data_IF_686710539973
#
_entry.id   IF_686710539973
#
_cell.length_a   1.000
_cell.length_b   1.000
_cell.length_c   1.000
_cell.angle_alpha   90.00
_cell.angle_beta   90.00
_cell.angle_gamma   90.00
#
_symmetry.space_group_name_H-M   'P 1'
#
loop_
_entity.id
_entity.type
_entity.pdbx_description
1 polymer ?
#
# COMPACT_ATOMS: atom_id res chain seq x y z
N UNK A 1 58.46 -41.93 23.64
CA UNK A 1 57.22 -41.97 24.19
C UNK A 1 56.59 -40.87 23.73
N UNK A 2 55.50 -40.78 23.25
CA UNK A 2 54.59 -40.11 22.39
C UNK A 2 54.34 -38.29 22.93
N UNK A 3 55.01 -37.32 21.55
CA UNK A 3 54.74 -36.13 21.66
C UNK A 3 53.02 -36.00 21.62
N UNK A 4 52.66 -35.40 22.60
CA UNK A 4 51.15 -35.39 22.96
C UNK A 4 51.95 -33.43 21.91
N UNK A 5 50.58 -33.38 20.95
CA UNK A 5 49.97 -32.29 20.68
C UNK A 5 49.36 -31.17 21.45
N UNK A 6 50.45 -29.88 22.09
CA UNK A 6 50.37 -28.91 22.98
C UNK A 6 49.00 -28.20 21.77
N UNK A 7 47.72 -28.56 21.45
CA UNK A 7 47.16 -27.63 20.42
C UNK A 7 46.74 -26.62 21.45
N UNK A 8 46.98 -25.65 21.44
CA UNK A 8 46.25 -24.42 21.90
C UNK A 8 45.08 -24.49 21.94
N UNK A 9 44.33 -24.08 23.12
CA UNK A 9 42.68 -24.31 22.60
C UNK A 9 42.47 -22.92 22.74
N UNK A 10 43.03 -21.99 22.96
CA UNK A 10 42.90 -20.61 22.45
C UNK A 10 42.61 -20.63 21.48
N UNK A 11 43.13 -21.02 20.54
CA UNK A 11 43.27 -21.07 18.83
C UNK A 11 41.85 -21.00 18.44
N UNK A 12 41.26 -22.31 19.20
CA UNK A 12 39.80 -22.88 18.61
C UNK A 12 38.97 -22.26 19.01
N UNK A 13 38.94 -21.44 19.77
CA UNK A 13 38.11 -20.84 20.68
C UNK A 13 37.95 -19.66 20.13
N UNK A 14 38.77 -18.94 19.66
CA UNK A 14 38.88 -17.78 18.70
C UNK A 14 38.82 -17.49 17.45
N UNK A 15 38.43 -18.72 17.22
CA UNK A 15 38.24 -19.64 15.33
C UNK A 15 36.72 -19.25 15.32
N UNK A 16 36.28 -19.99 16.41
CA UNK A 16 34.43 -20.48 16.70
C UNK A 16 33.87 -19.24 17.27
N UNK A 17 34.30 -17.65 17.73
CA UNK A 17 33.86 -16.82 17.74
C UNK A 17 33.95 -15.99 16.00
N UNK A 18 34.55 -15.94 15.56
CA UNK A 18 34.81 -15.17 13.85
C UNK A 18 33.77 -15.92 13.20
N UNK A 19 33.43 -17.07 13.04
CA UNK A 19 32.40 -17.32 12.27
C UNK A 19 30.75 -16.89 12.66
N UNK A 20 30.72 -16.44 13.73
CA UNK A 20 29.08 -16.23 14.45
C UNK A 20 28.76 -14.53 13.66
N UNK A 21 29.37 -13.67 12.92
CA UNK A 21 28.84 -12.57 12.69
C UNK A 21 28.44 -11.77 11.24
N UNK A 22 28.11 -12.76 10.81
CA UNK A 22 27.46 -12.65 9.02
C UNK A 22 25.68 -12.95 9.76
N UNK A 23 25.39 -11.66 10.41
CA UNK A 23 23.76 -11.52 10.39
C UNK A 23 23.93 -10.62 9.62
N UNK A 24 23.62 -10.97 8.35
CA UNK A 24 23.01 -9.78 6.94
C UNK A 24 21.91 -9.34 7.34
N UNK A 25 21.35 -8.58 7.95
CA UNK A 25 20.32 -7.33 8.28
C UNK A 25 19.98 -7.11 6.74
N UNK A 26 19.20 -7.99 6.01
CA UNK A 26 18.40 -8.07 5.36
C UNK A 26 17.20 -7.34 5.12
N UNK A 27 17.31 -5.35 4.91
CA UNK A 27 15.94 -4.86 5.23
C UNK A 27 14.70 -5.11 4.21
N UNK A 28 13.70 -5.71 4.47
CA UNK A 28 12.76 -6.23 3.72
C UNK A 28 12.82 -4.57 3.06
N UNK A 29 12.66 -4.78 1.79
CA UNK A 29 11.80 -3.23 1.24
C UNK A 29 11.05 -3.38 1.66
N UNK A 30 9.97 -2.68 2.78
CA UNK A 30 8.34 -2.31 2.90
C UNK A 30 8.24 -1.28 1.79
N UNK A 31 7.48 -2.27 1.01
CA UNK A 31 6.38 -0.82 0.30
C UNK A 31 5.63 -0.55 0.85
N UNK A 32 4.92 0.58 0.30
CA UNK A 32 4.54 1.84 1.26
C UNK A 32 2.99 1.57 0.89
N UNK A 33 2.20 0.52 2.14
CA UNK A 33 1.06 -0.42 1.81
C UNK A 33 -0.35 1.39 2.21
N UNK A 34 0.67 2.65 2.33
CA UNK A 34 -0.46 3.34 2.71
C UNK A 34 -1.94 4.04 1.61
N UNK A 35 -1.63 3.64 0.75
CA UNK A 35 -2.87 4.37 -0.05
C UNK A 35 -4.15 3.27 -0.08
N UNK A 36 -3.93 1.85 0.00
CA UNK A 36 -5.19 1.19 0.52
C UNK A 36 -6.18 1.87 1.31
N UNK A 37 -5.26 2.09 2.46
CA UNK A 37 -6.15 2.31 4.06
C UNK A 37 -6.75 3.80 3.76
N UNK A 38 -6.27 4.48 2.55
CA UNK A 38 -6.89 5.89 2.27
C UNK A 38 -8.65 5.84 1.23
N UNK A 39 -8.16 4.77 0.67
CA UNK A 39 -9.35 4.15 -0.30
C UNK A 39 -10.71 3.52 0.51
N UNK A 40 -10.11 2.64 1.03
CA UNK A 40 -11.06 2.28 2.02
C UNK A 40 -12.14 2.97 3.16
N UNK A 41 -11.32 3.95 3.94
CA UNK A 41 -11.99 5.28 4.83
C UNK A 41 -12.77 6.05 3.20
N UNK A 42 -12.36 6.29 2.45
CA UNK A 42 -12.96 7.08 1.23
C UNK A 42 -14.62 6.16 0.68
N UNK A 43 -14.74 5.51 0.48
CA UNK A 43 -15.57 4.34 0.27
C UNK A 43 -16.41 4.32 1.26
N UNK A 44 -16.15 4.35 2.73
CA UNK A 44 -16.86 3.85 4.11
C UNK A 44 -17.62 5.33 4.68
N UNK A 45 -16.94 6.34 4.15
CA UNK A 45 -17.12 7.92 4.36
C UNK A 45 -18.40 7.90 3.23
N UNK A 46 -18.35 7.51 1.98
CA UNK A 46 -19.46 7.91 0.95
C UNK A 46 -20.65 6.73 1.59
N UNK A 47 -20.25 5.62 1.54
CA UNK A 47 -21.38 4.74 2.43
C UNK A 47 -22.20 5.16 3.14
N UNK A 48 -21.55 5.88 4.05
CA UNK A 48 -22.66 6.27 5.37
C UNK A 48 -22.65 7.99 4.97
N UNK A 49 -22.21 8.53 4.11
CA UNK A 49 -23.01 9.72 3.85
C UNK A 49 -23.61 9.67 2.82
N UNK A 50 -23.30 10.30 1.69
CA UNK A 50 -23.95 10.59 0.44
C UNK A 50 -24.75 9.31 -0.03
N UNK A 51 -24.34 7.85 0.39
CA UNK A 51 -25.05 6.91 -0.31
C UNK A 51 -25.98 5.84 1.19
N UNK A 52 -26.32 6.33 2.31
CA UNK A 52 -26.76 6.30 3.11
C UNK A 52 -28.27 5.69 2.78
N UNK A 53 -28.78 6.06 1.80
CA UNK A 53 -29.95 6.08 1.07
C UNK A 53 -29.91 4.52 0.28
N UNK A 54 -29.16 3.92 0.18
CA UNK A 54 -28.96 2.62 -0.72
C UNK A 54 -28.57 1.50 0.07
N UNK A 55 -29.52 0.31 -0.10
CA UNK A 55 -28.89 -0.87 0.57
C UNK A 55 -27.47 -0.54 0.34
N UNK A 56 -26.55 -2.23 1.45
CA UNK A 56 -25.42 -2.14 1.26
C UNK A 56 -24.50 -3.10 0.21
N UNK A 57 -25.97 -3.78 -0.52
CA UNK A 57 -25.73 -4.72 -1.56
C UNK A 57 -25.62 -4.11 -2.90
N UNK A 58 -26.33 -2.76 -2.73
CA UNK A 58 -26.74 -2.15 -4.17
C UNK A 58 -26.24 -0.90 -4.10
N UNK A 59 -25.59 -0.45 -3.24
CA UNK A 59 -24.91 0.95 -2.98
C UNK A 59 -24.01 1.67 -3.90
N UNK A 60 -22.88 0.30 -4.46
CA UNK A 60 -21.53 0.44 -5.50
C UNK A 60 -21.61 1.34 -6.04
N UNK A 61 -22.70 1.79 -6.99
CA UNK A 61 -22.90 2.55 -7.87
C UNK A 61 -22.76 4.05 -7.33
N UNK A 62 -23.35 4.61 -6.61
CA UNK A 62 -23.19 5.54 -5.76
C UNK A 62 -22.11 5.67 -4.96
N UNK A 63 -21.38 4.73 -4.50
CA UNK A 63 -20.13 4.81 -3.61
C UNK A 63 -18.77 5.23 -4.71
N UNK A 64 -18.84 4.41 -5.68
CA UNK A 64 -17.92 5.10 -6.81
C UNK A 64 -17.85 5.86 -7.23
N UNK A 65 -19.38 6.59 -7.48
CA UNK A 65 -19.40 7.85 -8.04
C UNK A 65 -18.51 8.79 -7.38
N UNK A 66 -19.11 8.62 -5.99
CA UNK A 66 -19.08 9.26 -4.51
C UNK A 66 -17.08 9.11 -4.49
N UNK A 67 -16.58 8.29 -5.02
CA UNK A 67 -15.13 7.97 -4.85
C UNK A 67 -14.41 8.95 -5.23
N UNK A 68 -14.76 9.12 -6.79
CA UNK A 68 -14.04 9.65 -7.89
C UNK A 68 -14.93 9.67 -8.98
N UNK A 69 -15.56 11.05 -9.17
CA UNK A 69 -16.25 10.99 -10.75
C UNK A 69 -15.36 10.95 -11.69
N UNK A 70 -14.17 11.11 -11.68
CA UNK A 70 -13.16 10.89 -12.77
C UNK A 70 -13.21 9.71 -13.32
N UNK A 71 -12.85 8.69 -12.31
CA UNK A 71 -12.45 7.36 -12.26
C UNK A 71 -13.86 6.24 -12.67
N UNK A 72 -14.90 7.10 -12.58
CA UNK A 72 -16.22 6.66 -12.33
C UNK A 72 -16.72 6.45 -14.13
N UNK A 73 -16.08 7.90 -14.48
CA UNK A 73 -16.83 8.35 -15.88
C UNK A 73 -15.50 7.24 -16.82
N UNK A 74 -14.55 7.08 -16.42
CA UNK A 74 -13.79 6.12 -17.01
C UNK A 74 -14.03 4.81 -17.34
N UNK A 75 -14.64 4.16 -15.91
CA UNK A 75 -14.68 2.84 -15.80
C UNK A 75 -16.38 2.80 -16.13
N UNK A 76 -17.29 3.59 -15.99
CA UNK A 76 -18.71 2.70 -16.08
C UNK A 76 -19.48 3.98 -16.48
N UNK A 77 -18.94 4.74 -17.08
CA UNK A 77 -19.83 6.16 -18.11
C UNK A 77 -20.92 4.99 -19.10
N UNK A 78 -20.42 4.44 -19.78
CA UNK A 78 -20.82 3.81 -20.92
C UNK A 78 -22.43 2.80 -20.60
N UNK A 79 -21.60 2.12 -19.31
CA UNK A 79 -22.68 1.03 -18.30
C UNK A 79 -22.68 1.16 -17.31
N UNK A 80 -23.35 2.14 -16.88
CA UNK A 80 -23.37 2.27 -15.28
C UNK A 80 -23.80 0.77 -14.77
N UNK A 81 -23.08 0.51 -13.22
CA UNK A 81 -23.17 -0.78 -12.54
C UNK A 81 -24.84 -0.83 -12.23
N UNK A 82 -25.16 -2.14 -12.34
CA UNK A 82 -26.40 -2.58 -11.58
C UNK A 82 -27.14 -2.87 -10.61
N UNK A 83 -27.81 -2.80 -9.84
CA UNK A 83 -27.90 -2.69 -8.31
C UNK A 83 -27.65 -4.62 -7.93
N UNK A 84 -26.64 -4.82 -7.19
CA UNK A 84 -26.60 -6.11 -6.57
C UNK A 84 -25.30 -6.52 -8.18
N UNK A 85 -24.99 -6.14 -8.95
CA UNK A 85 -23.83 -6.79 -9.77
C UNK A 85 -22.72 -6.34 -9.10
N UNK A 86 -21.60 -7.95 -9.36
CA UNK A 86 -20.51 -7.90 -9.05
C UNK A 86 -19.40 -7.95 -10.13
N UNK A 87 -18.74 -6.62 -10.25
CA UNK A 87 -17.86 -6.81 -11.62
C UNK A 87 -17.04 -6.44 -10.88
N UNK A 88 -15.91 -7.72 -10.71
CA UNK A 88 -14.47 -7.20 -10.35
C UNK A 88 -13.64 -7.09 -11.46
N UNK A 89 -13.97 -7.53 -12.30
CA UNK A 89 -12.48 -6.74 -13.80
C UNK A 89 -12.66 -5.24 -13.49
N UNK A 90 -14.21 -4.68 -13.83
CA UNK A 90 -14.33 -3.12 -13.67
C UNK A 90 -13.64 -2.27 -12.52
N UNK A 91 -14.26 -3.18 -11.12
CA UNK A 91 -14.08 -2.82 -9.68
C UNK A 91 -12.17 -2.88 -9.80
N UNK A 92 -11.34 -3.98 -10.36
CA UNK A 92 -10.39 -3.97 -10.36
C UNK A 92 -9.54 -2.44 -11.09
N UNK A 93 -10.50 -2.29 -12.07
CA UNK A 93 -9.99 -0.93 -13.39
C UNK A 93 -9.96 0.39 -12.49
N UNK A 94 -11.32 0.79 -11.51
CA UNK A 94 -11.55 1.57 -10.70
C UNK A 94 -10.50 1.72 -9.36
N UNK A 95 -10.34 0.88 -8.59
CA UNK A 95 -9.30 1.02 -7.80
C UNK A 95 -8.12 1.40 -8.10
N UNK A 96 -7.68 1.06 -9.52
CA UNK A 96 -6.13 1.40 -9.64
C UNK A 96 -6.15 2.72 -10.19
N UNK A 97 -7.02 3.26 -11.07
CA UNK A 97 -7.52 4.42 -11.43
C UNK A 97 -7.68 5.68 -10.06
N UNK A 98 -8.20 5.54 -8.85
CA UNK A 98 -8.41 6.01 -7.73
C UNK A 98 -7.21 5.92 -6.88
N UNK A 99 -6.24 4.95 -7.05
CA UNK A 99 -5.10 5.18 -6.66
C UNK A 99 -4.05 5.85 -7.55
N UNK A 100 -3.89 5.83 -8.59
CA UNK A 100 -3.01 6.31 -9.35
C UNK A 100 -3.43 7.87 -9.16
N UNK A 101 -4.69 8.64 -8.93
CA UNK A 101 -5.35 9.73 -8.66
C UNK A 101 -4.35 10.52 -7.46
N UNK A 102 -4.74 9.73 -6.03
CA UNK A 102 -4.31 9.84 -5.02
C UNK A 102 -2.73 10.06 -4.50
N UNK A 103 -2.24 8.87 -5.68
CA UNK A 103 -0.81 8.91 -5.56
C UNK A 103 -0.39 10.01 -6.37
N UNK A 104 -1.01 10.79 -7.25
CA UNK A 104 -0.45 11.77 -7.61
C UNK A 104 -0.90 13.42 -6.87
N UNK A 105 -1.96 13.16 -6.36
CA UNK A 105 -2.28 14.24 -5.18
C UNK A 105 -1.76 14.41 -3.98
N UNK A 106 -0.81 12.77 -3.56
CA UNK A 106 0.10 12.73 -2.63
C UNK A 106 1.40 13.59 -3.24
N UNK A 107 1.50 13.43 -4.44
CA UNK A 107 2.92 13.71 -4.57
C UNK A 107 2.95 15.72 -5.09
N UNK A 108 1.94 15.66 -5.53
CA UNK A 108 1.46 17.33 -6.06
C UNK A 108 1.81 17.93 -4.58
N UNK A 109 1.02 17.00 -3.38
CA UNK A 109 1.08 18.06 -2.34
C UNK A 109 2.53 18.01 -1.36
N UNK A 110 3.33 17.19 -2.05
CA UNK A 110 4.60 16.77 -0.93
C UNK A 110 5.66 17.87 -2.17
N UNK A 111 5.74 18.22 -2.82
CA UNK A 111 6.39 19.16 -3.89
C UNK A 111 5.57 20.79 -3.16
N UNK A 112 4.51 20.96 -3.29
CA UNK A 112 4.05 22.48 -2.59
C UNK A 112 4.60 22.55 -1.34
N UNK A 113 4.83 21.57 -0.12
CA UNK A 113 5.26 21.35 0.92
C UNK A 113 6.61 21.72 1.15
N UNK A 114 7.37 21.26 0.11
CA UNK A 114 8.63 21.67 -0.50
C UNK A 114 9.29 22.72 -0.74
N UNK A 115 8.79 23.10 -1.90
CA UNK A 115 8.48 24.47 -2.35
C UNK A 115 8.21 25.49 -1.04
N UNK A 116 7.45 25.30 0.00
CA UNK A 116 7.02 26.17 0.57
C UNK A 116 8.13 26.58 1.67
N UNK A 117 8.82 25.29 2.10
CA UNK A 117 10.06 25.29 3.06
C UNK A 117 11.23 26.28 2.51
N UNK A 118 11.17 25.61 1.15
CA UNK A 118 12.57 26.40 0.18
C UNK A 118 12.39 27.93 0.49
N UNK A 119 11.15 28.30 0.60
CA UNK A 119 10.83 29.86 0.17
C UNK A 119 10.63 30.16 2.04
N UNK A 120 10.89 29.83 2.58
CA UNK A 120 10.72 30.17 4.42
C UNK A 120 11.98 30.64 5.03
#
# INVERSE_FOLDING_TARGET
>A
MRSLALTRPWLVIAALFLVRTCAADSKTKKYPQHSSKVHWKKEGECARGSCSGFHPDENDDCVSKCVSSACYAEVYESEPMEPGEVDRVRQNRFNSCVRKEQDEEARRLAEERRAAKANR
#
